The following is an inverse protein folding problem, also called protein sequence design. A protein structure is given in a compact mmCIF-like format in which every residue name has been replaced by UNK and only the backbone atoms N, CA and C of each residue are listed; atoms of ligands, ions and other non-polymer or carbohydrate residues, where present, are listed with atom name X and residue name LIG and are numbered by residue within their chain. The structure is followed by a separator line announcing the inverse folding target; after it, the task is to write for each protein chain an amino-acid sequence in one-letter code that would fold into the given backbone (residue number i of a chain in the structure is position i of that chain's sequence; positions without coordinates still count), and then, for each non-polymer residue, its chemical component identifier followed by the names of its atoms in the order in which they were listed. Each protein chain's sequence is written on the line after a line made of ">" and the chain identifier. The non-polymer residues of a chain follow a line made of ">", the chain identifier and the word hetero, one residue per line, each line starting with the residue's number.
data_IF_804134015135
#
_entry.id   IF_804134015135
#
_cell.length_a   1.000
_cell.length_b   1.000
_cell.length_c   1.000
_cell.angle_alpha   90.00
_cell.angle_beta   90.00
_cell.angle_gamma   90.00
#
_symmetry.space_group_name_H-M   'P 1'
#
loop_
_entity.id
_entity.type
_entity.pdbx_description
1 polymer ?
#
# COMPACT_ATOMS: atom_id res chain seq x y z
N UNK A 1 -24.48 20.93 26.87
CA UNK A 1 -24.76 20.71 25.51
C UNK A 1 -23.87 19.02 24.61
N UNK A 2 -25.15 18.13 24.23
CA UNK A 2 -24.93 17.04 23.82
C UNK A 2 -24.18 17.38 22.40
N UNK A 3 -23.02 16.26 22.15
CA UNK A 3 -22.31 16.47 20.72
C UNK A 3 -23.21 15.17 20.21
N UNK A 4 -23.94 15.93 19.57
CA UNK A 4 -24.13 14.69 18.06
C UNK A 4 -23.10 14.17 17.77
N UNK A 5 -22.61 13.01 17.76
CA UNK A 5 -22.19 11.70 17.57
C UNK A 5 -22.76 11.61 15.81
N UNK A 6 -22.59 12.24 14.87
CA UNK A 6 -22.95 11.79 13.32
C UNK A 6 -22.38 10.28 13.14
N UNK A 7 -23.98 9.55 13.27
CA UNK A 7 -23.75 8.14 12.69
C UNK A 7 -22.70 7.88 11.77
N UNK A 8 -21.96 7.50 11.01
CA UNK A 8 -21.37 6.95 10.05
C UNK A 8 -22.10 6.85 8.51
N UNK A 9 -22.59 7.94 8.11
CA UNK A 9 -23.56 8.42 6.33
C UNK A 9 -23.40 6.47 5.71
N UNK A 10 -24.21 6.26 5.50
CA UNK A 10 -24.00 5.42 4.70
C UNK A 10 -24.27 5.78 2.81
N UNK A 11 -23.01 5.22 2.55
CA UNK A 11 -22.77 5.46 1.00
C UNK A 11 -24.48 5.63 -0.02
N UNK A 12 -24.34 6.80 -0.42
CA UNK A 12 -25.23 6.63 -0.83
C UNK A 12 -25.17 5.78 -2.63
N UNK A 13 -26.05 5.02 -3.15
CA UNK A 13 -26.07 4.30 -4.91
C UNK A 13 -25.30 5.36 -5.59
N UNK A 14 -25.46 6.49 -6.16
CA UNK A 14 -24.88 7.44 -6.50
C UNK A 14 -23.47 7.54 -6.28
N UNK A 15 -23.21 7.50 -4.74
CA UNK A 15 -21.58 7.62 -4.56
C UNK A 15 -21.08 6.53 -5.01
N UNK A 16 -21.42 4.69 -4.75
CA UNK A 16 -20.65 3.93 -5.43
C UNK A 16 -20.83 3.91 -6.62
N UNK A 17 -21.83 4.06 -7.56
CA UNK A 17 -21.78 4.40 -9.09
C UNK A 17 -20.65 5.11 -9.72
N UNK A 18 -20.58 6.54 -8.84
CA UNK A 18 -19.46 7.32 -9.41
C UNK A 18 -18.07 6.87 -9.10
N UNK A 19 -17.93 5.97 -8.09
CA UNK A 19 -16.80 5.10 -7.50
C UNK A 19 -16.24 4.13 -8.22
N UNK A 20 -17.42 3.68 -9.19
CA UNK A 20 -17.65 2.58 -9.88
C UNK A 20 -16.67 3.37 -11.27
N UNK A 21 -17.44 4.69 -11.66
CA UNK A 21 -16.77 4.61 -13.00
C UNK A 21 -15.45 5.64 -12.62
N UNK A 22 -14.91 5.75 -11.97
CA UNK A 22 -13.51 6.52 -11.29
C UNK A 22 -12.79 5.64 -11.27
N UNK A 23 -13.15 4.52 -10.66
CA UNK A 23 -12.03 3.21 -10.50
C UNK A 23 -11.79 2.26 -12.22
N UNK A 24 -13.01 2.30 -13.14
CA UNK A 24 -12.62 1.68 -14.20
C UNK A 24 -11.88 3.31 -15.29
N UNK A 25 -12.19 4.47 -14.92
CA UNK A 25 -11.36 5.41 -15.75
C UNK A 25 -10.08 5.65 -15.44
N UNK A 26 -9.84 5.02 -13.83
CA UNK A 26 -8.02 5.19 -13.97
C UNK A 26 -7.34 3.68 -13.94
N UNK A 27 -7.97 3.02 -14.03
CA UNK A 27 -7.21 1.30 -14.27
C UNK A 27 -7.39 1.49 -15.78
N UNK A 28 -7.89 2.46 -17.10
CA UNK A 28 -6.95 2.07 -18.00
C UNK A 28 -5.93 3.07 -18.28
N UNK A 29 -5.33 3.77 -17.49
CA UNK A 29 -4.29 4.08 -17.20
C UNK A 29 -3.20 3.47 -16.60
N UNK A 30 -3.71 2.24 -16.34
CA UNK A 30 -2.65 1.74 -15.44
C UNK A 30 -1.44 0.72 -16.19
N UNK A 31 -0.33 0.97 -16.19
CA UNK A 31 0.62 0.28 -16.54
C UNK A 31 1.30 -0.71 -15.43
N UNK A 32 1.53 -1.87 -16.04
CA UNK A 32 1.85 -2.80 -15.46
C UNK A 32 3.38 -3.76 -15.60
N UNK A 33 3.89 -2.49 -16.68
CA UNK A 33 5.57 -2.91 -16.95
C UNK A 33 6.18 -2.29 -16.10
N UNK A 34 7.80 -2.31 -16.25
CA UNK A 34 8.70 -0.85 -15.48
C UNK A 34 8.63 -0.04 -16.78
N UNK A 35 8.37 1.09 -16.23
CA UNK A 35 7.88 2.22 -16.92
C UNK A 35 8.74 3.64 -16.00
N UNK A 36 9.88 3.34 -15.91
CA UNK A 36 10.71 4.65 -14.91
C UNK A 36 12.34 4.47 -15.79
N UNK A 37 12.89 5.58 -15.21
CA UNK A 37 14.20 5.88 -16.10
C UNK A 37 15.44 5.12 -14.83
N UNK A 38 15.23 4.52 -13.49
CA UNK A 38 15.99 4.37 -12.85
C UNK A 38 16.02 3.14 -12.85
N UNK A 39 17.62 2.40 -12.98
CA UNK A 39 17.86 0.58 -12.27
C UNK A 39 18.15 0.20 -11.05
N UNK A 40 17.94 -1.00 -10.65
CA UNK A 40 18.23 -0.94 -9.61
C UNK A 40 19.77 -1.04 -9.26
N UNK A 41 20.58 -1.11 -7.98
CA UNK A 41 21.59 -0.71 -7.97
C UNK A 41 22.65 -1.68 -8.72
N UNK A 42 23.61 -1.05 -9.63
CA UNK A 42 24.34 -1.48 -10.79
C UNK A 42 24.83 -1.01 -11.85
N UNK A 43 24.13 0.32 -11.88
CA UNK A 43 24.08 1.27 -12.85
C UNK A 43 24.41 2.76 -12.43
N UNK A 44 24.58 3.61 -13.57
CA UNK A 44 24.51 4.97 -13.45
C UNK A 44 23.38 6.00 -12.92
N UNK A 45 22.36 5.39 -13.12
CA UNK A 45 20.87 6.02 -12.31
C UNK A 45 19.86 4.57 -11.68
N UNK A 46 20.71 4.80 -10.34
CA UNK A 46 19.89 4.07 -9.41
C UNK A 46 18.46 4.55 -8.67
N UNK A 47 18.06 3.46 -8.29
CA UNK A 47 17.06 3.66 -7.43
C UNK A 47 17.62 3.74 -6.05
N UNK A 48 17.09 5.37 -5.84
CA UNK A 48 17.55 5.65 -4.21
C UNK A 48 16.85 6.41 -3.40
N UNK A 49 15.71 6.66 -4.06
CA UNK A 49 14.53 6.99 -2.81
C UNK A 49 13.45 6.18 -2.79
N UNK A 50 12.86 5.09 -1.72
CA UNK A 50 12.32 4.54 -1.71
C UNK A 50 11.21 5.00 -0.25
N UNK A 51 9.49 5.17 -0.92
CA UNK A 51 8.46 5.27 -0.06
C UNK A 51 7.79 4.33 0.55
N UNK A 52 7.61 5.16 1.66
CA UNK A 52 6.06 3.95 1.84
C UNK A 52 5.16 4.92 2.81
N UNK A 53 4.07 4.36 2.05
CA UNK A 53 2.44 4.98 3.00
C UNK A 53 1.55 4.05 4.06
N UNK A 54 1.17 4.12 4.86
CA UNK A 54 0.08 3.77 5.78
C UNK A 54 -0.75 5.08 6.17
N UNK A 55 -2.08 4.09 6.50
CA UNK A 55 -2.67 4.78 7.61
C UNK A 55 -3.58 4.08 8.52
N UNK A 56 -3.18 4.74 9.55
CA UNK A 56 -3.69 3.96 10.88
C UNK A 56 -4.98 4.89 11.54
N UNK A 57 -5.70 3.92 11.88
CA UNK A 57 -7.40 4.46 12.54
C UNK A 57 -7.03 4.76 14.15
N UNK A 58 -7.69 5.41 15.27
CA UNK A 58 -7.38 5.50 16.30
C UNK A 58 -8.45 4.34 16.58
N UNK A 59 -8.51 3.82 18.17
CA UNK A 59 -9.26 2.28 18.29
C UNK A 59 -10.37 3.77 19.18
N UNK A 60 -10.31 5.05 19.91
CA UNK A 60 -11.00 6.17 20.92
C UNK A 60 -11.97 6.53 19.98
N UNK A 61 -11.28 7.01 18.48
CA UNK A 61 -12.14 7.83 17.42
C UNK A 61 -12.29 6.89 16.58
N UNK A 62 -13.16 5.95 15.97
CA UNK A 62 -13.28 5.88 14.49
C UNK A 62 -13.01 6.27 13.67
N UNK A 63 -13.50 7.70 13.51
CA UNK A 63 -13.39 8.24 12.02
C UNK A 63 -12.24 9.08 11.78
N UNK A 64 -11.14 9.21 13.13
CA UNK A 64 -9.71 9.83 13.28
C UNK A 64 -8.49 8.31 12.41
N UNK A 65 -8.12 9.00 11.45
CA UNK A 65 -7.28 8.61 10.98
C UNK A 65 -5.95 9.40 10.21
N UNK A 66 -4.72 8.79 10.71
CA UNK A 66 -3.67 9.30 10.53
C UNK A 66 -2.75 8.76 9.29
N UNK A 67 -2.84 9.57 8.02
CA UNK A 67 -1.83 9.14 6.95
C UNK A 67 -0.59 9.66 7.15
N UNK A 68 0.63 8.46 7.17
CA UNK A 68 1.82 8.75 7.10
C UNK A 68 2.45 8.44 6.13
N UNK A 69 3.47 9.09 5.60
CA UNK A 69 4.48 9.37 4.47
C UNK A 69 5.87 8.80 5.55
N UNK A 70 6.45 8.00 4.94
CA UNK A 70 8.21 8.34 4.65
C UNK A 70 8.70 7.81 4.15
N UNK A 71 10.49 8.36 3.67
CA UNK A 71 10.75 8.26 2.33
C UNK A 71 12.89 7.81 3.08
N UNK A 72 12.67 6.96 2.61
CA UNK A 72 14.27 6.06 3.29
C UNK A 72 15.51 6.05 1.81
N UNK A 73 16.04 5.86 1.94
CA UNK A 73 17.38 5.83 1.29
C UNK A 73 17.27 4.34 0.87
N UNK A 74 17.49 4.09 -0.33
CA UNK A 74 17.53 2.86 -0.97
C UNK A 74 18.33 1.44 -0.29
N UNK A 75 19.57 1.96 0.16
CA UNK A 75 21.42 0.90 0.09
C UNK A 75 21.22 0.71 1.53
N UNK A 76 20.83 1.93 2.27
CA UNK A 76 20.85 1.23 3.72
C UNK A 76 19.67 1.63 4.57
N UNK A 77 18.13 1.74 3.80
CA UNK A 77 17.26 1.67 4.69
C UNK A 77 17.12 2.54 5.79
N UNK A 78 17.71 3.95 5.47
CA UNK A 78 17.83 4.81 6.41
C UNK A 78 16.51 5.94 6.33
N UNK A 79 15.82 6.31 7.08
CA UNK A 79 14.79 7.53 6.56
C UNK A 79 15.18 8.80 6.59
N UNK A 80 15.11 9.42 5.07
CA UNK A 80 15.35 10.56 4.79
C UNK A 80 14.28 11.69 5.08
N UNK A 81 12.96 11.44 4.90
CA UNK A 81 11.94 12.17 5.81
C UNK A 81 10.94 11.25 5.98
N UNK A 82 9.51 12.20 6.52
CA UNK A 82 8.66 11.80 7.35
C UNK A 82 7.68 12.76 7.46
N UNK A 83 6.20 12.62 6.90
CA UNK A 83 5.61 13.51 6.91
C UNK A 83 4.26 12.82 7.64
N UNK A 84 3.28 13.21 8.04
CA UNK A 84 2.05 13.00 8.31
C UNK A 84 0.86 13.55 8.34
N UNK A 85 -0.70 13.55 8.41
CA UNK A 85 -1.49 14.22 8.34
C UNK A 85 -2.51 13.20 8.91
N UNK A 86 -3.07 14.06 9.61
CA UNK A 86 -4.60 14.02 10.54
C UNK A 86 -5.63 14.08 9.89
N UNK A 87 -6.46 13.30 9.84
CA UNK A 87 -8.01 13.49 8.69
C UNK A 87 -9.16 12.55 9.85
N UNK A 88 -10.19 13.58 9.66
CA UNK A 88 -11.66 12.71 10.03
C UNK A 88 -12.73 12.22 8.56
N UNK A 89 -12.46 10.65 8.98
CA UNK A 89 -12.86 9.90 7.59
C UNK A 89 -14.60 10.33 7.69
N UNK A 90 -15.07 10.79 6.73
CA UNK A 90 -16.35 11.11 6.67
C UNK A 90 -17.14 9.85 5.52
N UNK A 91 -16.40 9.26 4.89
CA UNK A 91 -16.73 8.16 3.69
C UNK A 91 -16.44 6.89 4.53
N UNK A 92 -18.02 6.30 4.51
CA UNK A 92 -17.79 4.59 5.04
C UNK A 92 -17.28 4.09 4.51
N UNK A 93 -16.59 2.92 5.11
CA UNK A 93 -15.76 1.52 4.55
C UNK A 93 -16.86 0.73 3.72
N UNK A 94 -16.58 0.83 2.59
CA UNK A 94 -17.45 -0.51 1.86
C UNK A 94 -16.26 -0.83 0.81
N UNK A 95 -16.54 -2.23 1.21
CA UNK A 95 -15.54 -3.41 0.81
C UNK A 95 -15.63 -3.26 -0.66
N UNK A 96 -14.34 -3.02 -1.32
CA UNK A 96 -14.03 -2.74 -2.95
C UNK A 96 -13.47 -1.25 -2.87
N UNK A 97 -13.87 -0.31 -1.71
CA UNK A 97 -13.88 0.85 -2.11
C UNK A 97 -13.07 1.54 -1.49
N UNK A 98 -12.10 1.25 -0.61
CA UNK A 98 -11.13 1.60 0.45
C UNK A 98 -10.31 3.10 -0.15
N UNK A 99 -10.04 2.51 -1.27
CA UNK A 99 -9.26 3.57 -2.00
C UNK A 99 -9.66 4.95 -2.14
N UNK A 100 -10.92 5.40 -2.01
CA UNK A 100 -12.16 6.35 -1.75
C UNK A 100 -11.71 7.26 -0.85
N UNK A 101 -11.58 6.55 0.24
CA UNK A 101 -11.55 6.44 1.89
C UNK A 101 -10.20 7.43 2.26
N UNK A 102 -8.70 6.40 1.75
CA UNK A 102 -7.79 6.53 2.19
C UNK A 102 -6.68 7.47 0.95
N UNK A 103 -7.06 7.03 -0.11
CA UNK A 103 -5.98 7.71 -1.15
C UNK A 103 -6.14 9.32 -1.19
N UNK A 104 -7.05 10.07 -1.38
CA UNK A 104 -6.82 11.23 -1.11
C UNK A 104 -5.77 12.01 0.44
N UNK A 105 -6.25 11.53 1.66
CA UNK A 105 -5.06 11.43 2.31
C UNK A 105 -3.79 11.54 2.12
N UNK A 106 -3.38 10.45 1.15
CA UNK A 106 -1.92 9.80 1.05
C UNK A 106 -1.03 10.76 0.16
N UNK A 107 -2.27 11.18 -1.12
CA UNK A 107 -2.01 11.94 -1.84
C UNK A 107 -1.80 13.47 -1.75
N UNK A 108 -2.62 13.92 -0.86
CA UNK A 108 -2.42 15.32 0.03
C UNK A 108 -0.59 15.31 0.76
N UNK A 109 -0.43 14.44 1.36
CA UNK A 109 1.02 14.30 1.64
C UNK A 109 1.88 14.69 1.09
N UNK A 110 1.91 13.39 -0.20
CA UNK A 110 2.58 13.22 -1.79
C UNK A 110 2.66 14.82 -2.41
N UNK A 111 2.06 15.51 -2.31
CA UNK A 111 1.41 16.56 -3.32
C UNK A 111 2.40 17.63 -2.11
N UNK A 112 1.60 17.62 -1.21
CA UNK A 112 2.42 18.85 0.34
C UNK A 112 4.28 18.60 0.23
N UNK A 113 4.41 17.20 -0.01
CA UNK A 113 5.90 17.29 -0.07
C UNK A 113 6.54 17.58 -1.27
N UNK A 114 6.12 17.31 -2.73
CA UNK A 114 6.14 17.79 -4.03
C UNK A 114 6.42 19.02 -3.97
N UNK A 115 5.17 20.06 -3.49
CA UNK A 115 5.55 21.65 -3.39
C UNK A 115 6.34 22.15 -2.69
N UNK A 116 6.91 21.48 -1.66
CA UNK A 116 7.88 21.81 -0.60
C UNK A 116 9.41 21.96 -1.17
N UNK A 117 8.95 21.39 -2.56
CA UNK A 117 10.65 21.37 -3.13
C UNK A 117 11.86 20.34 -2.61
N UNK A 118 11.26 19.42 -1.73
CA UNK A 118 11.82 18.40 -1.44
C UNK A 118 13.26 17.34 -2.10
N UNK A 119 14.26 16.95 -1.94
CA UNK A 119 15.65 16.57 -2.62
C UNK A 119 15.00 15.05 -2.55
N UNK A 120 14.22 14.36 -1.38
CA UNK A 120 13.82 12.88 -1.40
C UNK A 120 12.77 12.40 -1.83
N UNK A 121 11.87 13.30 -2.97
CA UNK A 121 10.78 12.98 -3.56
C UNK A 121 10.91 11.29 -4.13
N UNK A 122 10.22 10.25 -3.17
CA UNK A 122 10.31 8.77 -3.44
C UNK A 122 10.16 8.48 -5.19
N UNK A 123 11.28 7.54 -5.64
CA UNK A 123 11.29 7.05 -7.04
C UNK A 123 10.42 6.15 -7.07
N UNK A 124 9.74 5.57 -5.89
CA UNK A 124 9.05 4.69 -6.05
C UNK A 124 7.96 4.38 -4.51
N UNK A 125 6.70 3.94 -4.44
CA UNK A 125 6.42 4.35 -3.47
C UNK A 125 5.51 2.77 -3.25
N UNK A 126 5.39 2.16 -1.89
CA UNK A 126 5.18 0.82 -1.31
C UNK A 126 3.64 1.73 -0.51
N UNK A 127 2.98 0.86 -0.62
CA UNK A 127 1.44 0.90 -0.29
C UNK A 127 0.98 -0.40 0.83
N UNK A 128 0.94 0.43 2.11
CA UNK A 128 -0.18 -0.93 2.53
C UNK A 128 -1.47 -1.30 2.20
N UNK A 129 -1.69 -2.09 1.64
CA UNK A 129 -3.05 -1.83 1.03
C UNK A 129 -3.08 -2.96 -0.32
N UNK A 130 -4.54 -2.74 -0.88
CA UNK A 130 -5.06 -3.55 -2.04
C UNK A 130 -4.28 -2.81 -3.80
N UNK A 131 -4.77 -3.82 -4.10
CA UNK A 131 -3.57 -3.47 -5.24
C UNK A 131 -4.03 -4.19 -6.79
N UNK A 132 -3.46 -4.46 -7.88
CA UNK A 132 -3.95 -5.55 -8.94
C UNK A 132 -4.61 -6.83 -7.97
N UNK A 133 -4.24 -7.30 -7.39
CA UNK A 133 -4.96 -8.66 -6.60
C UNK A 133 -5.78 -7.50 -5.54
N UNK A 134 -7.22 -7.32 -5.86
CA UNK A 134 -8.42 -6.77 -5.83
C UNK A 134 -9.59 -7.40 -6.53
N UNK A 135 -10.65 -7.29 -5.56
CA UNK A 135 -12.43 -7.99 -6.78
C UNK A 135 -11.98 -7.00 -8.00
N UNK A 136 -11.99 -5.56 -8.30
CA UNK A 136 -12.08 -4.92 -9.01
C UNK A 136 -10.64 -4.80 -10.31
N UNK A 137 -9.96 -5.77 -9.72
CA UNK A 137 -8.14 -5.64 -10.36
C UNK A 137 -7.59 -4.00 -10.25
N UNK A 138 -8.28 -2.94 -9.10
CA UNK A 138 -7.93 -1.54 -8.90
C UNK A 138 -8.16 -1.22 -7.52
N UNK A 139 -7.10 -1.59 -6.51
CA UNK A 139 -7.21 -1.24 -4.90
C UNK A 139 -6.06 -0.12 -4.73
N UNK A 140 -6.06 0.49 -3.85
CA UNK A 140 -5.29 1.63 -2.82
C UNK A 140 -4.16 2.23 -4.15
N UNK A 141 -2.75 0.43 -3.99
CA UNK A 141 -1.69 1.17 -4.33
C UNK A 141 -1.48 1.42 -5.96
N UNK A 142 -2.82 0.90 -6.76
CA UNK A 142 -2.96 0.97 -8.55
C UNK A 142 -3.71 2.83 -8.06
N UNK A 143 -4.47 3.14 -7.34
CA UNK A 143 -5.12 4.64 -7.25
C UNK A 143 -3.71 5.38 -6.89
N UNK A 144 -3.10 5.65 -6.21
CA UNK A 144 -2.35 6.26 -5.64
C UNK A 144 -1.42 6.48 -6.78
N UNK A 145 -0.66 5.13 -7.21
CA UNK A 145 -0.25 5.30 -7.94
C UNK A 145 -0.16 5.93 -9.69
N UNK A 146 -1.34 5.93 -10.13
CA UNK A 146 -1.64 6.21 -11.39
C UNK A 146 -2.07 7.70 -10.94
N UNK A 147 -2.92 8.71 -9.96
CA UNK A 147 -3.31 9.70 -9.47
C UNK A 147 -1.77 10.38 -9.62
N UNK A 148 -0.53 10.13 -8.61
CA UNK A 148 0.72 10.60 -8.43
C UNK A 148 1.70 10.08 -9.62
N UNK A 149 1.44 9.63 -10.65
CA UNK A 149 2.11 9.25 -11.66
C UNK A 149 3.36 8.64 -11.21
N UNK A 150 3.19 7.57 -10.33
CA UNK A 150 4.81 7.11 -9.66
C UNK A 150 4.41 5.68 -9.46
N UNK A 151 5.85 5.17 -9.67
CA UNK A 151 5.49 3.70 -9.71
C UNK A 151 5.54 3.41 -8.42
N UNK A 152 4.39 2.12 -8.40
CA UNK A 152 3.77 1.74 -6.78
C UNK A 152 3.94 0.32 -7.00
N UNK A 153 4.26 -0.62 -5.65
CA UNK A 153 3.79 -1.31 -5.25
C UNK A 153 2.86 -1.77 -4.05
N UNK A 154 2.15 -2.53 -3.94
CA UNK A 154 1.38 -2.53 -3.05
C UNK A 154 1.47 -4.45 -2.20
N UNK A 155 1.68 -3.68 -0.99
CA UNK A 155 2.44 -4.84 0.26
C UNK A 155 1.20 -5.02 0.83
N UNK A 156 -0.16 -6.43 0.93
CA UNK A 156 -0.41 -6.49 1.43
C UNK A 156 -0.03 -7.98 2.86
N UNK A 157 -0.68 -7.62 3.85
CA UNK A 157 0.04 -8.36 5.35
C UNK A 157 -1.30 -9.58 5.43
N UNK A 158 -2.57 -9.62 4.45
CA UNK A 158 -3.28 -10.87 4.47
C UNK A 158 -3.30 -10.88 2.92
N UNK A 159 -4.18 -12.26 2.54
CA UNK A 159 -4.64 -12.29 1.11
C UNK A 159 -5.61 -12.13 0.79
N UNK A 160 -5.91 -11.22 -0.22
CA UNK A 160 -7.50 -11.24 -1.17
C UNK A 160 -7.94 -12.07 -1.90
N UNK A 161 -8.75 -12.68 -1.74
CA UNK A 161 -9.65 -13.65 -2.32
C UNK A 161 -10.36 -13.04 -3.36
N UNK A 162 -9.52 -13.14 -4.69
CA UNK A 162 -10.08 -13.12 -6.39
C UNK A 162 -9.89 -14.51 -6.90
N UNK A 163 -10.45 -14.44 -8.28
CA UNK A 163 -10.03 -15.33 -9.01
C UNK A 163 -9.80 -16.46 -8.50
N UNK A 164 -10.31 -17.24 -7.67
CA UNK A 164 -10.15 -18.80 -6.98
C UNK A 164 -8.82 -19.00 -6.10
N UNK A 165 -8.51 -17.91 -5.48
CA UNK A 165 -6.95 -17.87 -4.40
C UNK A 165 -7.58 -17.22 -3.33
N UNK A 166 -7.51 -18.31 -2.73
CA UNK A 166 -8.58 -18.66 -1.53
C UNK A 166 -7.00 -18.81 -0.35
N UNK A 167 -7.29 -18.25 0.95
CA UNK A 167 -6.40 -18.86 2.16
C UNK A 167 -5.82 -20.14 1.98
N UNK A 168 -6.80 -21.40 1.61
CA UNK A 168 -6.32 -22.61 1.98
C UNK A 168 -5.18 -22.89 0.32
N UNK A 169 -5.97 -22.60 -0.93
CA UNK A 169 -5.22 -22.97 -2.21
C UNK A 169 -3.62 -22.30 -1.89
N UNK A 170 -4.05 -21.08 -1.59
CA UNK A 170 -2.32 -20.51 -1.35
C UNK A 170 -1.63 -21.00 -0.37
N UNK A 171 -1.61 -21.40 0.70
CA UNK A 171 -1.19 -22.21 1.54
C UNK A 171 -0.92 -23.36 0.96
N UNK A 172 -1.41 -24.59 0.63
CA UNK A 172 -0.94 -25.63 -0.25
C UNK A 172 0.42 -25.63 -0.83
N UNK A 173 -0.05 -24.07 -1.71
CA UNK A 173 1.02 -24.01 -2.84
C UNK A 173 2.40 -23.55 -2.23
N UNK A 174 2.58 -22.77 -1.06
CA UNK A 174 3.64 -22.48 -0.27
C UNK A 174 4.19 -23.68 0.65
N UNK A 175 3.18 -24.62 0.48
CA UNK A 175 3.75 -25.75 1.83
C UNK A 175 3.75 -27.28 0.48
N UNK A 176 3.98 -27.12 -0.46
CA UNK A 176 4.55 -28.03 -1.64
C UNK A 176 5.83 -28.10 -1.83
N UNK A 177 6.21 -29.26 -1.75
CA UNK A 177 7.72 -29.63 -1.62
C UNK A 177 8.18 -29.02 -3.18
N UNK A 178 7.55 -28.81 -4.45
CA UNK A 178 8.12 -28.35 -5.41
C UNK A 178 8.80 -26.65 -4.91
N UNK A 179 8.10 -26.08 -4.05
CA UNK A 179 8.49 -24.42 -3.66
C UNK A 179 8.97 -24.74 -2.57
N UNK A 180 9.38 -25.36 -1.97
CA UNK A 180 10.48 -25.57 -0.17
C UNK A 180 11.30 -24.51 -0.70
N UNK A 181 12.34 -24.74 -1.63
CA UNK A 181 13.04 -23.67 -2.09
C UNK A 181 12.84 -22.47 -2.72
N UNK A 182 11.72 -21.97 -3.24
CA UNK A 182 11.48 -21.21 -3.60
C UNK A 182 11.04 -19.76 -2.60
N UNK A 183 11.98 -18.52 -2.48
CA UNK A 183 11.83 -17.72 -1.51
C UNK A 183 10.40 -16.64 -1.76
N UNK A 184 9.94 -17.26 -3.03
CA UNK A 184 8.30 -16.33 -3.36
C UNK A 184 7.45 -17.68 -4.34
N UNK A 185 6.05 -17.67 -4.33
CA UNK A 185 5.12 -18.01 -5.15
C UNK A 185 4.51 -16.95 -6.07
N UNK A 186 4.35 -17.57 -7.61
CA UNK A 186 3.01 -16.24 -8.39
C UNK A 186 1.81 -16.99 -7.66
N UNK A 187 0.73 -16.04 -8.07
CA UNK A 187 -0.30 -15.99 -7.46
C UNK A 187 -1.05 -16.07 -8.74
N UNK A 188 -1.58 -17.24 -9.41
CA UNK A 188 -1.96 -17.33 -10.46
C UNK A 188 -3.64 -17.47 -9.95
N UNK A 189 -4.40 -16.82 -10.53
CA UNK A 189 -6.12 -17.33 -10.80
C UNK A 189 -6.45 -18.57 -11.25
N UNK A 190 -7.81 -18.83 -10.79
CA UNK A 190 -8.39 -20.09 -12.00
C UNK A 190 -8.54 -19.43 -13.07
N UNK A 191 -8.53 -17.51 -13.54
CA UNK A 191 -8.49 -17.48 -15.19
C UNK A 191 -7.17 -17.31 -15.86
N UNK A 192 -5.89 -18.15 -15.39
CA UNK A 192 -4.78 -17.97 -15.95
C UNK A 192 -3.90 -16.45 -15.68
N UNK A 193 -4.59 -15.64 -15.02
CA UNK A 193 -4.08 -14.61 -14.59
C UNK A 193 -3.14 -14.12 -13.81
N UNK A 194 -2.34 -14.06 -13.65
CA UNK A 194 -1.28 -13.61 -12.77
C UNK A 194 -1.56 -12.48 -11.82
N UNK A 195 -2.07 -12.46 -10.50
CA UNK A 195 -2.62 -11.28 -9.76
C UNK A 195 -1.13 -10.81 -8.77
N UNK A 196 -0.43 -11.39 -8.70
CA UNK A 196 0.62 -11.57 -7.45
C UNK A 196 1.84 -12.36 -7.48
N UNK A 197 2.63 -11.97 -6.10
CA UNK A 197 2.98 -13.02 -5.59
C UNK A 197 2.67 -13.13 -3.80
N UNK A 198 2.83 -14.34 -3.44
CA UNK A 198 2.93 -14.59 -2.04
C UNK A 198 4.42 -15.26 -1.49
N UNK A 199 5.34 -14.08 -0.38
CA UNK A 199 7.06 -14.20 -0.42
C UNK A 199 6.80 -14.14 1.31
N UNK A 200 7.94 -15.58 2.09
CA UNK A 200 8.12 -15.67 2.95
C UNK A 200 9.66 -14.61 2.86
N UNK A 201 9.34 -13.65 3.34
CA UNK A 201 10.30 -12.19 2.93
C UNK A 201 11.82 -12.66 4.00
N UNK A 202 11.44 -13.18 5.21
CA UNK A 202 12.94 -13.57 6.03
C UNK A 202 13.23 -14.80 6.36
N UNK A 203 13.73 -15.23 6.67
CA UNK A 203 14.38 -16.70 7.40
C UNK A 203 13.25 -16.87 8.40
N UNK A 204 12.37 -17.49 8.77
CA UNK A 204 11.80 -18.26 9.81
C UNK A 204 10.33 -16.97 9.78
N UNK A 205 9.92 -16.76 8.94
CA UNK A 205 8.51 -15.65 8.69
C UNK A 205 7.66 -16.56 8.43
N UNK A 206 7.00 -17.17 9.27
CA UNK A 206 6.09 -18.12 9.13
C UNK A 206 4.36 -17.44 8.03
N UNK A 207 4.24 -15.85 8.26
CA UNK A 207 3.40 -15.56 7.83
C UNK A 207 3.83 -14.87 6.47
N UNK A 208 3.53 -15.26 5.41
CA UNK A 208 3.90 -14.75 3.97
C UNK A 208 3.42 -12.85 4.25
N UNK A 209 4.41 -12.39 2.92
CA UNK A 209 3.06 -10.97 2.56
C UNK A 209 2.83 -11.56 1.27
N UNK A 210 2.01 -10.38 0.91
CA UNK A 210 1.51 -10.77 -0.34
C UNK A 210 1.64 -9.85 -1.65
N UNK A 211 2.59 -9.56 -2.81
CA UNK A 211 2.89 -8.77 -3.07
C UNK A 211 2.49 -8.66 -4.71
N UNK A 212 1.79 -7.68 -5.03
CA UNK A 212 1.41 -7.25 -6.43
C UNK A 212 1.86 -5.65 -6.97
N UNK A 213 2.34 -5.77 -8.44
CA UNK A 213 1.59 -4.26 -9.00
C UNK A 213 0.63 -3.00 -8.33
N UNK A 214 1.44 -2.14 -8.43
CA UNK A 214 0.11 -0.81 -8.30
C UNK A 214 0.41 -0.27 -9.75
N UNK A 215 1.50 0.24 -10.01
CA UNK A 215 1.45 1.09 -11.17
C UNK A 215 2.98 1.57 -11.30
N UNK A 216 2.86 1.37 -12.90
CA UNK A 216 4.81 1.43 -13.87
C UNK A 216 5.73 0.69 -12.85
N UNK A 217 5.71 -0.56 -12.72
CA UNK A 217 6.44 -1.97 -11.89
C UNK A 217 5.67 -2.96 -12.61
N UNK A 218 6.94 -3.44 -13.08
CA UNK A 218 6.39 -4.93 -13.64
C UNK A 218 6.54 -6.28 -11.95
N UNK A 219 5.44 -7.44 -12.03
CA UNK A 219 5.59 -7.94 -11.09
C UNK A 219 6.92 -8.45 -10.64
N UNK A 220 7.96 -8.79 -11.70
CA UNK A 220 8.88 -9.56 -10.83
C UNK A 220 10.28 -8.14 -10.73
N UNK A 221 10.12 -6.98 -11.09
CA UNK A 221 11.25 -5.71 -10.51
C UNK A 221 10.21 -5.28 -9.25
N UNK A 222 9.15 -5.94 -8.74
CA UNK A 222 8.61 -5.39 -7.65
C UNK A 222 8.50 -6.46 -6.61
N UNK A 223 8.64 -7.92 -6.72
CA UNK A 223 9.61 -9.10 -6.00
C UNK A 223 10.61 -8.68 -5.43
N UNK A 224 11.89 -8.26 -6.46
CA UNK A 224 13.04 -7.94 -5.92
C UNK A 224 13.34 -6.61 -5.65
N UNK A 225 12.70 -5.91 -5.60
CA UNK A 225 12.64 -4.10 -4.38
C UNK A 225 12.07 -4.32 -3.08
N UNK A 226 11.16 -5.48 -3.18
CA UNK A 226 10.42 -5.96 -2.05
C UNK A 226 11.21 -6.78 -1.18
N UNK A 227 12.43 -7.63 -1.71
CA UNK A 227 13.05 -8.47 -1.57
C UNK A 227 14.36 -7.83 -0.62
N UNK A 228 14.30 -7.00 -1.86
CA UNK A 228 16.11 -5.83 -1.04
C UNK A 228 15.05 -4.89 0.30
N UNK A 229 14.63 -4.56 0.30
CA UNK A 229 13.73 -4.04 1.30
C UNK A 229 13.68 -4.67 2.57
N UNK A 230 13.37 -5.89 2.37
CA UNK A 230 12.76 -6.89 4.27
C UNK A 230 13.84 -6.84 4.64
N UNK A 231 14.25 -6.18 6.27
CA UNK A 231 14.92 -6.34 7.09
C UNK A 231 14.48 -7.28 8.10
N UNK A 232 13.19 -7.51 7.67
CA UNK A 232 12.17 -8.03 8.65
C UNK A 232 10.84 -8.59 7.53
N UNK A 233 9.89 -9.05 8.74
CA UNK A 233 9.04 -9.77 7.82
C UNK A 233 8.02 -9.12 6.62
N UNK A 234 8.09 -7.90 7.59
CA UNK A 234 7.62 -6.49 6.02
C UNK A 234 8.18 -5.46 5.67
N UNK A 235 8.22 -5.04 4.59
CA UNK A 235 9.62 -4.00 3.96
C UNK A 235 9.62 -3.10 4.67
N UNK A 236 11.07 -2.61 5.06
CA UNK A 236 11.32 -1.17 5.69
C UNK A 236 10.26 0.14 6.04
N UNK A 237 10.49 0.51 4.37
CA UNK A 237 9.16 1.57 4.14
C UNK A 237 7.77 1.85 4.54
N UNK A 238 7.40 0.45 4.39
CA UNK A 238 5.85 -0.12 5.17
C UNK A 238 5.86 -0.20 6.77
N UNK A 239 6.44 -0.80 7.33
CA UNK A 239 6.74 -0.93 8.58
C UNK A 239 7.23 0.44 9.37
N UNK A 240 7.59 1.39 8.38
CA UNK A 240 8.23 2.63 9.01
C UNK A 240 6.87 3.60 9.03
N UNK A 241 6.29 3.37 8.13
CA UNK A 241 5.44 4.28 7.66
C UNK A 241 3.66 3.72 9.00
N UNK A 242 3.89 2.25 9.59
CA UNK A 242 2.62 1.17 9.87
C UNK A 242 3.22 2.22 11.56
N UNK A 243 4.76 2.25 11.91
CA UNK A 243 5.34 2.59 13.02
C UNK A 243 4.82 3.50 13.83
N UNK A 244 4.80 4.96 12.78
CA UNK A 244 5.00 5.95 12.72
C UNK A 244 3.09 6.65 12.92
N UNK A 245 2.88 5.78 11.83
CA UNK A 245 1.17 6.35 12.12
C UNK A 245 0.42 6.13 13.19
N UNK A 246 1.15 4.72 13.66
CA UNK A 246 0.53 4.63 14.99
C UNK A 246 0.72 5.01 15.88
N UNK A 247 2.17 5.68 16.56
CA UNK A 247 2.73 6.43 17.39
C UNK A 247 2.22 7.98 17.11
N UNK A 248 1.48 8.87 16.18
CA UNK A 248 1.05 9.53 15.95
C UNK A 248 -0.30 9.86 16.60
N UNK A 249 -0.98 8.59 16.28
CA UNK A 249 -2.60 8.22 16.60
C UNK A 249 -2.33 8.57 17.96
N UNK A 250 -1.51 7.50 19.04
CA UNK A 250 -1.28 7.26 20.54
C UNK A 250 -0.71 8.86 21.02
N UNK A 251 -0.20 9.34 20.58
CA UNK A 251 0.21 10.88 21.21
C UNK A 251 -0.84 11.67 20.73
N UNK A 252 -1.43 11.83 19.84
CA UNK A 252 -2.91 12.22 19.77
C UNK A 252 -3.74 12.11 20.70
N UNK A 253 -4.44 10.75 21.05
CA UNK A 253 -4.88 10.31 22.11
C UNK A 253 -4.67 10.57 23.57
N UNK A 254 -3.18 10.78 24.16
CA UNK A 254 -2.69 11.18 25.42
C UNK A 254 -3.18 12.37 25.43
N UNK A 255 -2.81 13.39 24.38
CA UNK A 255 -2.59 14.88 24.41
C UNK A 255 -4.11 15.22 24.71
N UNK A 256 -5.54 14.40 24.24
CA UNK A 256 -6.19 14.70 23.98
C UNK A 256 -6.99 14.72 25.33
N UNK A 257 -6.75 13.16 25.84
CA UNK A 257 -7.23 12.73 27.09
C UNK A 257 -6.62 14.03 28.56
N UNK A 258 -5.31 14.97 28.17
CA UNK A 258 -5.26 15.94 28.87
C UNK A 258 -6.09 17.45 29.01
N UNK A 259 -6.60 17.43 28.42
CA UNK A 259 -7.08 18.74 27.87
C UNK A 259 -9.12 18.27 28.62
#
# INVERSE_FOLDING_TARGET
>A
MEQNEEEPSTSSQQDQQNWITEQDNLKEKLITEDNFTWKLPSSSQELRYVGGVDISFSKHYPSLACGTLVVLDFQTLQILYQDFSFVTLRVPYVPGFLAFREAPVLLDILEKMKRSGSPFYPQLLMVDGNRILHPRGFGLACHIGVKANLPTIGIGKNLHHVDGLHQSRVRNLLEAKENSSKHFITLTGCSGRTWGAAMKSTQGSIKPIYISIGHRISLQTAIAIVQMTCKYRVPEPIRQADIRSRDYIRKYEMNAELK
#
